data_IF_936958616209
#
_entry.id   IF_936958616209
#
_cell.length_a   1.000
_cell.length_b   1.000
_cell.length_c   1.000
_cell.angle_alpha   90.00
_cell.angle_beta   90.00
_cell.angle_gamma   90.00
#
_symmetry.space_group_name_H-M   'P 1'
#
loop_
_entity.id
_entity.type
_entity.pdbx_description
1 polymer ?
#
# COMPACT_ATOMS: atom_id res chain seq x y z
N UNK A 1 -5.85 8.54 -17.36
CA UNK A 1 -5.17 7.85 -15.97
C UNK A 1 -4.04 8.23 -15.38
N UNK A 2 -4.00 8.43 -14.24
CA UNK A 2 -2.80 8.56 -13.57
C UNK A 2 -2.58 7.31 -12.50
N UNK A 3 -1.74 6.46 -12.90
CA UNK A 3 -1.36 5.41 -11.93
C UNK A 3 -0.55 5.14 -10.57
N UNK A 4 -0.68 5.41 -9.74
CA UNK A 4 0.51 6.14 -8.70
C UNK A 4 0.68 3.90 -7.71
N UNK A 5 1.59 4.03 -8.16
CA UNK A 5 2.02 2.50 -7.04
C UNK A 5 2.26 2.61 -5.54
N UNK A 6 1.97 2.22 -4.87
CA UNK A 6 2.69 1.47 -3.24
C UNK A 6 4.32 1.09 -3.50
N UNK A 7 5.32 1.87 -2.79
CA UNK A 7 6.13 1.76 -2.97
C UNK A 7 6.86 0.77 -1.50
N UNK A 8 7.09 0.03 -1.14
CA UNK A 8 7.69 -0.70 -0.38
C UNK A 8 9.31 -0.03 -0.07
N UNK A 9 9.88 0.43 0.42
CA UNK A 9 11.51 0.56 0.45
C UNK A 9 12.47 -0.42 1.21
N UNK A 10 11.64 -1.53 1.43
CA UNK A 10 12.69 -2.59 2.37
C UNK A 10 13.28 -3.49 1.68
N UNK A 11 13.90 -3.26 0.88
CA UNK A 11 15.02 -4.18 -0.28
C UNK A 11 16.45 -3.93 0.18
N UNK A 12 16.69 -3.52 1.44
CA UNK A 12 18.21 -2.95 1.80
C UNK A 12 18.75 -3.71 2.94
N UNK A 13 19.80 -3.27 3.40
CA UNK A 13 19.99 -3.55 4.76
C UNK A 13 19.80 -2.89 5.60
N UNK A 14 19.62 -2.73 7.25
CA UNK A 14 19.85 -1.46 7.65
C UNK A 14 20.13 -2.19 9.03
N UNK A 15 20.29 -1.42 10.41
CA UNK A 15 20.88 -2.01 11.26
C UNK A 15 19.97 -2.40 12.04
N UNK A 16 18.45 -1.81 12.53
CA UNK A 16 17.79 -2.21 13.39
C UNK A 16 17.16 -3.75 12.24
N UNK A 17 16.67 -3.93 11.09
CA UNK A 17 16.65 -5.27 10.70
C UNK A 17 17.51 -6.18 10.97
N UNK A 18 18.72 -5.97 11.48
CA UNK A 18 19.96 -6.86 10.96
C UNK A 18 20.06 -7.55 12.69
N UNK A 19 19.45 -6.57 14.09
CA UNK A 19 19.14 -6.46 15.05
C UNK A 19 18.18 -7.35 15.52
N UNK A 20 17.28 -7.49 14.76
CA UNK A 20 16.02 -8.04 15.19
C UNK A 20 15.75 -9.64 13.93
N UNK A 21 16.35 -9.29 13.07
CA UNK A 21 15.71 -10.67 12.24
C UNK A 21 17.37 -11.58 11.73
N UNK A 22 18.23 -10.89 12.28
CA UNK A 22 19.48 -11.41 11.93
C UNK A 22 20.45 -10.59 10.71
N UNK A 23 21.62 -10.95 10.57
CA UNK A 23 22.71 -10.03 9.77
C UNK A 23 22.28 -10.49 8.14
N UNK A 24 22.18 -9.52 7.28
CA UNK A 24 21.61 -9.18 6.13
C UNK A 24 20.37 -9.29 5.44
N UNK A 25 19.69 -9.24 6.62
CA UNK A 25 17.87 -9.86 6.23
C UNK A 25 17.27 -8.42 5.65
N UNK A 26 16.60 -8.22 4.99
CA UNK A 26 15.58 -7.42 3.54
C UNK A 26 14.56 -8.45 3.34
N UNK A 27 13.19 -7.81 3.14
CA UNK A 27 11.79 -8.37 2.99
C UNK A 27 12.83 -9.29 1.66
N UNK A 28 13.49 -9.58 1.05
CA UNK A 28 13.83 -10.93 0.16
C UNK A 28 14.04 -12.37 1.08
N UNK A 29 14.30 -12.18 2.27
CA UNK A 29 14.76 -13.13 2.81
C UNK A 29 13.34 -13.90 3.18
N UNK A 30 12.24 -13.38 3.38
CA UNK A 30 11.11 -13.60 3.54
C UNK A 30 10.42 -14.57 2.07
N UNK A 31 10.54 -13.81 1.03
CA UNK A 31 9.92 -14.24 0.04
C UNK A 31 11.07 -15.49 -0.85
N UNK A 32 12.32 -15.36 -0.26
CA UNK A 32 13.22 -16.56 -0.65
C UNK A 32 12.65 -17.66 0.20
N UNK A 33 12.53 -17.49 1.99
CA UNK A 33 12.22 -18.50 2.31
C UNK A 33 10.34 -18.98 2.37
N UNK A 34 9.76 -18.26 1.46
CA UNK A 34 8.37 -19.29 1.24
C UNK A 34 8.18 -20.16 0.91
N UNK A 35 7.21 -20.74 1.06
CA UNK A 35 6.88 -22.19 0.68
C UNK A 35 5.44 -22.15 0.45
N UNK A 36 5.21 -23.27 -0.70
CA UNK A 36 3.41 -24.00 -0.69
C UNK A 36 3.02 -24.39 0.75
N UNK A 37 1.53 -23.56 0.40
CA UNK A 37 0.79 -24.01 2.10
C UNK A 37 -0.18 -24.76 1.91
N UNK A 38 -0.04 -25.05 -0.14
CA UNK A 38 -1.55 -26.29 -0.10
C UNK A 38 -0.66 -26.86 -1.63
N UNK A 39 -1.11 -28.05 -2.48
CA UNK A 39 -0.82 -28.34 -3.27
C UNK A 39 -1.51 -27.57 -4.72
N UNK A 40 -0.18 -26.94 -5.43
CA UNK A 40 -0.31 -26.52 -6.40
C UNK A 40 -0.18 -24.69 -6.19
N UNK A 41 -0.03 -24.68 -4.99
CA UNK A 41 0.25 -23.03 -4.26
C UNK A 41 1.50 -22.88 -4.84
N UNK A 42 2.40 -21.70 -5.22
CA UNK A 42 3.19 -20.95 -6.04
C UNK A 42 3.84 -20.29 -5.02
N UNK A 43 5.43 -20.75 -4.64
CA UNK A 43 5.64 -20.37 -3.87
C UNK A 43 7.26 -21.25 -3.60
N UNK A 44 8.63 -20.48 -3.59
CA UNK A 44 8.61 -18.88 -3.35
C UNK A 44 8.68 -18.51 -5.24
N UNK A 45 8.24 -17.10 -5.23
CA UNK A 45 8.09 -16.59 -5.78
C UNK A 45 9.59 -15.89 -6.45
N UNK A 46 10.25 -16.38 -7.73
CA UNK A 46 11.64 -15.70 -7.90
C UNK A 46 11.53 -14.14 -9.08
N UNK A 47 12.06 -13.21 -8.47
CA UNK A 47 12.12 -12.44 -9.64
C UNK A 47 12.77 -13.01 -10.95
N UNK A 48 12.16 -11.83 -11.85
CA UNK A 48 12.98 -12.38 -13.45
C UNK A 48 14.51 -12.49 -13.31
N UNK A 49 15.43 -13.06 -13.99
CA UNK A 49 16.41 -13.63 -13.62
C UNK A 49 17.34 -13.66 -12.38
N UNK A 50 16.41 -13.44 -11.41
CA UNK A 50 17.17 -14.00 -9.90
C UNK A 50 17.37 -12.61 -9.63
N UNK A 51 16.98 -11.41 -10.26
CA UNK A 51 16.90 -9.93 -9.74
C UNK A 51 16.36 -9.44 -8.33
N UNK A 52 17.21 -9.81 -7.28
CA UNK A 52 17.16 -10.14 -5.86
C UNK A 52 17.64 -8.54 -5.96
N UNK A 53 17.42 -7.38 -6.12
CA UNK A 53 17.93 -5.91 -6.14
C UNK A 53 18.09 -5.81 -4.78
N UNK A 54 19.50 -4.85 -4.55
CA UNK A 54 19.19 -4.27 -3.38
C UNK A 54 18.65 -2.49 -3.62
N UNK A 55 18.05 -1.86 -3.05
CA UNK A 55 17.38 -0.67 -3.23
C UNK A 55 18.10 1.01 -3.00
N UNK A 56 19.24 0.72 -2.49
CA UNK A 56 20.34 1.53 -2.52
C UNK A 56 21.41 1.52 -3.66
N UNK A 57 21.79 0.57 -4.34
CA UNK A 57 21.66 0.50 -5.90
C UNK A 57 21.46 1.95 -7.10
N UNK A 58 21.75 2.06 -7.11
CA UNK A 58 21.05 3.67 -8.18
C UNK A 58 20.53 2.81 -9.38
N UNK A 59 21.22 1.98 -9.90
CA UNK A 59 20.69 1.26 -11.25
C UNK A 59 19.93 0.37 -10.92
N UNK A 60 19.02 -0.18 -9.58
CA UNK A 60 17.64 -0.83 -9.43
C UNK A 60 16.55 0.09 -9.63
N UNK A 61 17.19 1.39 -9.00
CA UNK A 61 15.69 2.08 -8.91
C UNK A 61 16.06 2.93 -10.37
N UNK A 62 16.75 3.36 -11.20
CA UNK A 62 16.35 3.77 -12.31
C UNK A 62 16.47 2.57 -13.45
N UNK A 63 16.07 1.04 -12.96
CA UNK A 63 15.71 0.03 -13.93
C UNK A 63 14.31 0.19 -13.83
N UNK A 64 13.92 0.42 -12.46
CA UNK A 64 12.26 0.05 -11.67
C UNK A 64 11.83 1.45 -12.93
N UNK A 65 12.31 2.56 -12.59
CA UNK A 65 11.47 3.79 -13.03
C UNK A 65 11.47 3.67 -14.70
N UNK A 66 12.60 2.90 -15.23
CA UNK A 66 12.28 2.72 -16.86
C UNK A 66 11.03 1.72 -17.04
N UNK A 67 11.15 0.54 -16.60
CA UNK A 67 10.23 -0.13 -16.36
C UNK A 67 8.53 0.37 -16.02
N UNK A 68 8.44 1.17 -15.17
CA UNK A 68 7.27 1.96 -14.47
C UNK A 68 6.74 2.87 -15.84
N UNK A 69 7.66 3.72 -16.12
CA UNK A 69 7.48 4.79 -17.34
C UNK A 69 7.02 3.64 -19.10
N UNK A 70 7.70 2.58 -19.10
CA UNK A 70 7.66 2.04 -20.40
C UNK A 70 6.11 1.68 -20.23
N UNK A 71 5.65 0.76 -19.15
CA UNK A 71 4.20 0.13 -19.07
C UNK A 71 3.37 1.00 -18.61
N UNK A 72 3.05 2.62 -17.88
CA UNK A 72 2.63 3.51 -17.83
C UNK A 72 2.23 3.71 -16.56
N UNK A 73 2.79 3.46 -15.40
CA UNK A 73 3.11 3.73 -14.05
C UNK A 73 3.02 5.46 -14.22
N UNK A 74 2.20 6.05 -13.31
CA UNK A 74 2.33 7.12 -13.59
C UNK A 74 3.76 7.81 -12.31
N UNK A 75 3.41 7.16 -11.47
CA UNK A 75 4.43 7.37 -10.09
C UNK A 75 4.49 6.22 -8.73
N UNK A 76 5.51 6.24 -7.70
CA UNK A 76 5.31 5.80 -6.96
C UNK A 76 4.92 6.68 -5.47
N UNK A 77 4.42 6.28 -4.59
CA UNK A 77 4.33 6.58 -3.41
C UNK A 77 4.46 5.68 -2.51
N UNK A 78 5.78 6.18 -2.19
CA UNK A 78 6.74 5.40 -0.93
C UNK A 78 6.12 5.34 0.08
N UNK A 79 6.30 4.10 1.33
CA UNK A 79 6.01 4.01 2.23
C UNK A 79 7.22 4.63 3.25
N UNK A 80 6.81 5.52 4.20
CA UNK A 80 7.71 6.20 4.60
C UNK A 80 7.71 5.75 6.42
N UNK A 81 8.47 5.44 6.89
CA UNK A 81 8.54 5.10 8.68
C UNK A 81 9.69 6.34 9.37
N UNK A 82 8.31 6.88 10.11
CA UNK A 82 8.97 7.88 11.17
C UNK A 82 7.99 7.30 12.73
N UNK A 83 9.40 7.55 13.56
CA UNK A 83 8.80 7.15 15.19
C UNK A 83 9.71 7.91 15.88
N UNK A 84 8.63 9.34 15.87
CA UNK A 84 9.18 10.11 17.46
C UNK A 84 10.69 10.56 16.63
N UNK A 85 10.97 10.96 15.54
CA UNK A 85 12.26 11.53 15.12
C UNK A 85 13.53 9.86 14.47
N UNK A 86 12.55 9.02 14.83
CA UNK A 86 13.85 8.18 14.50
C UNK A 86 13.22 7.55 12.92
N UNK A 87 13.57 7.21 11.97
CA UNK A 87 13.08 6.71 10.83
C UNK A 87 14.00 5.73 10.42
N UNK A 88 13.09 4.59 9.63
CA UNK A 88 13.56 3.31 8.75
C UNK A 88 13.05 3.46 7.39
N UNK A 89 14.18 2.84 7.06
CA UNK A 89 14.45 2.68 5.38
C UNK A 89 14.25 3.63 4.78
N UNK A 90 14.42 4.76 5.27
CA UNK A 90 14.61 6.40 4.57
C UNK A 90 15.28 6.73 3.52
N UNK A 91 16.67 5.41 3.29
CA UNK A 91 17.91 6.29 2.32
C UNK A 91 17.42 5.47 0.85
N UNK A 92 16.57 4.73 0.26
CA UNK A 92 15.88 4.56 -0.90
C UNK A 92 15.05 6.06 -1.03
N UNK A 93 14.55 6.65 -0.77
CA UNK A 93 13.53 7.66 -0.69
C UNK A 93 14.36 9.34 -1.17
N UNK A 94 15.36 8.94 0.37
CA UNK A 94 16.25 9.76 0.01
C UNK A 94 17.20 9.90 -1.02
N UNK A 95 17.28 8.64 -1.80
CA UNK A 95 18.31 8.28 -3.15
C UNK A 95 17.74 9.01 -3.88
N UNK A 96 16.31 8.64 -4.46
CA UNK A 96 15.54 9.54 -5.20
C UNK A 96 15.15 10.90 -5.32
N UNK A 97 15.20 11.19 -3.80
CA UNK A 97 15.45 13.08 -3.75
C UNK A 97 16.49 13.62 -4.95
N UNK A 98 18.19 12.99 -4.09
CA UNK A 98 18.89 13.42 -4.65
C UNK A 98 19.63 13.43 -5.93
N UNK A 99 19.12 11.98 -6.77
CA UNK A 99 19.35 11.80 -8.23
C UNK A 99 18.25 12.41 -8.95
N UNK A 100 18.82 13.70 -9.70
CA UNK A 100 17.93 14.40 -10.26
C UNK A 100 18.27 14.28 -11.81
N UNK A 101 18.47 12.90 -12.18
CA UNK A 101 18.16 12.09 -13.39
C UNK A 101 17.09 11.03 -12.97
N UNK A 102 16.91 10.80 -12.27
CA UNK A 102 15.88 9.96 -12.13
C UNK A 102 14.07 11.37 -12.34
N UNK A 103 13.85 11.48 -13.42
CA UNK A 103 12.70 11.85 -13.65
C UNK A 103 11.65 11.15 -13.58
N UNK A 104 11.01 10.98 -12.47
CA UNK A 104 9.98 10.54 -12.25
C UNK A 104 8.88 10.77 -11.09
N UNK A 105 7.45 11.14 -11.05
CA UNK A 105 6.72 11.62 -9.99
C UNK A 105 7.10 10.06 -8.90
N UNK A 106 6.67 11.34 -7.63
CA UNK A 106 6.80 10.03 -6.36
C UNK A 106 5.69 11.00 -5.48
N UNK A 107 5.34 10.49 -4.46
CA UNK A 107 4.47 11.08 -3.26
C UNK A 107 5.06 10.04 -1.82
N UNK A 108 4.60 10.81 -0.93
CA UNK A 108 5.08 9.79 0.18
C UNK A 108 3.78 9.14 1.12
N UNK A 109 3.56 8.39 1.59
CA UNK A 109 2.81 6.95 2.43
C UNK A 109 3.54 7.37 3.87
N UNK A 110 2.95 7.95 5.05
CA UNK A 110 3.27 7.63 6.02
C UNK A 110 2.89 6.33 6.68
N UNK A 111 3.93 5.41 6.85
CA UNK A 111 3.23 4.09 7.50
C UNK A 111 3.59 4.48 8.93
N UNK A 112 2.02 4.85 9.24
CA UNK A 112 2.43 5.17 10.98
C UNK A 112 1.82 3.87 11.86
N UNK A 113 2.08 2.87 11.72
CA UNK A 113 1.94 2.06 12.95
C UNK A 113 3.26 1.64 13.61
N UNK A 114 2.85 0.69 14.60
CA UNK A 114 4.12 0.29 15.34
C UNK A 114 4.96 -0.89 14.00
N UNK A 115 6.15 -0.82 14.58
CA UNK A 115 6.85 -1.85 13.85
C UNK A 115 6.86 -3.20 14.88
N UNK A 116 6.03 -4.26 14.55
CA UNK A 116 5.79 -5.35 15.21
C UNK A 116 6.65 -6.54 14.90
N UNK A 117 6.62 -7.86 15.66
CA UNK A 117 7.93 -9.30 15.16
C UNK A 117 6.54 -9.64 15.34
N UNK A 118 5.35 -9.65 13.81
CA UNK A 118 3.87 -10.25 14.13
C UNK A 118 4.00 -11.41 12.62
N UNK A 119 5.03 -11.71 12.55
CA UNK A 119 5.17 -12.58 11.58
C UNK A 119 6.06 -13.77 11.72
N UNK A 120 6.82 -13.98 13.50
CA UNK A 120 7.47 -15.17 13.36
C UNK A 120 6.82 -15.50 14.72
N UNK A 121 5.78 -15.34 15.64
CA UNK A 121 5.38 -15.68 17.15
C UNK A 121 3.79 -15.35 17.18
N UNK A 122 3.13 -16.08 17.41
CA UNK A 122 1.71 -16.00 18.25
C UNK A 122 1.68 -14.73 19.14
N UNK A 123 2.54 -14.41 19.58
CA UNK A 123 2.74 -12.98 20.10
C UNK A 123 3.17 -11.92 19.44
N UNK A 124 2.06 -10.79 19.59
CA UNK A 124 2.73 -9.32 19.19
C UNK A 124 4.15 -8.52 19.64
N UNK A 125 4.99 -9.59 19.76
CA UNK A 125 6.36 -8.03 19.93
C UNK A 125 6.22 -6.72 19.55
N UNK A 126 6.33 -5.67 20.07
CA UNK A 126 6.19 -4.31 20.09
C UNK A 126 7.69 -3.86 19.48
N UNK A 127 8.17 -3.91 18.52
CA UNK A 127 10.09 -3.69 18.28
C UNK A 127 9.98 -2.22 18.10
N UNK A 128 9.19 -1.18 17.56
CA UNK A 128 9.26 -0.11 18.05
C UNK A 128 7.76 0.44 17.96
N UNK A 129 7.17 1.01 19.25
CA UNK A 129 6.04 1.62 19.10
C UNK A 129 5.73 2.80 18.57
N UNK A 130 4.83 2.97 17.66
CA UNK A 130 4.53 4.07 17.04
C UNK A 130 4.13 5.19 18.04
N UNK A 131 4.72 6.57 18.35
CA UNK A 131 4.09 7.45 19.10
C UNK A 131 4.45 8.90 18.40
N UNK A 132 3.33 9.90 18.31
CA UNK A 132 2.99 10.78 17.67
C UNK A 132 3.80 12.36 18.16
N UNK A 133 4.32 12.17 19.78
CA UNK A 133 4.99 13.28 19.96
C UNK A 133 3.96 14.48 20.47
N UNK A 134 4.82 15.78 20.51
CA UNK A 134 3.89 17.13 20.46
C UNK A 134 4.36 18.05 19.20
N UNK A 135 4.10 18.93 19.25
CA UNK A 135 4.38 19.95 18.77
C UNK A 135 5.79 20.04 18.00
N UNK A 136 6.49 19.97 18.53
CA UNK A 136 7.60 20.20 18.17
C UNK A 136 8.27 19.07 17.47
N UNK A 137 7.89 17.53 17.62
CA UNK A 137 8.17 16.64 16.79
C UNK A 137 7.39 16.45 15.48
N UNK A 138 6.30 17.09 15.27
CA UNK A 138 5.15 17.60 14.06
C UNK A 138 5.95 18.42 13.42
N UNK A 139 6.72 19.92 14.10
CA UNK A 139 7.61 20.43 13.23
C UNK A 139 8.97 19.68 12.91
N UNK A 140 9.13 19.06 13.33
CA UNK A 140 10.66 18.03 12.95
C UNK A 140 10.58 17.02 11.64
N UNK A 141 9.44 16.25 11.62
CA UNK A 141 8.75 15.60 10.77
C UNK A 141 8.51 16.52 9.72
N UNK A 142 7.46 17.57 9.70
CA UNK A 142 7.48 18.26 8.31
C UNK A 142 8.51 19.33 7.94
N UNK A 143 9.50 19.74 8.65
CA UNK A 143 10.99 19.81 8.22
C UNK A 143 11.50 18.74 7.24
N UNK A 144 11.27 17.57 7.85
CA UNK A 144 11.72 16.46 7.60
C UNK A 144 11.39 16.39 5.90
N UNK A 145 9.63 16.09 5.86
CA UNK A 145 9.32 15.78 4.26
C UNK A 145 9.11 17.28 3.51
N UNK A 146 9.58 18.33 4.19
CA UNK A 146 9.26 19.86 3.13
C UNK A 146 10.57 19.64 2.42
N UNK A 147 11.78 18.90 2.27
CA UNK A 147 13.19 18.77 1.25
C UNK A 147 12.07 18.00 -0.23
N UNK A 148 11.08 17.05 0.13
CA UNK A 148 10.56 16.01 -0.97
C UNK A 148 9.50 17.11 -1.36
N UNK A 149 8.59 17.87 -0.49
CA UNK A 149 7.47 18.77 -1.22
C UNK A 149 7.92 19.47 -2.01
N UNK A 150 9.15 20.38 -1.88
CA UNK A 150 10.06 21.22 -3.01
C UNK A 150 10.54 20.72 -4.50
N UNK A 151 10.46 19.25 -4.25
CA UNK A 151 10.92 18.80 -5.25
C UNK A 151 9.85 18.90 -6.48
N UNK A 152 10.00 19.41 -7.70
CA UNK A 152 9.87 19.58 -8.73
C UNK A 152 8.85 17.99 -9.08
N UNK A 153 9.44 17.05 -9.21
CA UNK A 153 8.70 15.69 -8.97
C UNK A 153 7.71 15.47 -7.99
N UNK A 154 7.55 15.79 -7.12
CA UNK A 154 7.01 15.29 -6.18
C UNK A 154 5.07 15.39 -6.56
N UNK A 155 4.67 14.95 -6.50
CA UNK A 155 2.77 14.72 -6.66
C UNK A 155 2.39 15.69 -6.03
N UNK A 156 1.57 16.75 -6.65
CA UNK A 156 1.05 17.47 -6.21
C UNK A 156 -0.57 17.82 -6.86
N UNK A 157 -1.55 17.95 -5.89
CA UNK A 157 -2.90 18.03 -6.71
C UNK A 157 -2.98 19.49 -6.20
N UNK A 158 -3.80 20.61 -7.18
CA UNK A 158 -4.00 21.64 -7.33
C UNK A 158 -2.56 22.51 -6.91
N UNK A 159 -1.03 22.36 -6.99
CA UNK A 159 -0.30 23.39 -6.76
C UNK A 159 0.37 22.76 -5.00
N UNK A 160 -0.16 21.87 -4.57
CA UNK A 160 -0.51 21.25 -3.05
C UNK A 160 0.35 19.94 -2.90
N UNK A 161 1.17 19.59 -2.06
CA UNK A 161 2.19 18.60 -2.41
C UNK A 161 1.19 17.74 -1.60
N UNK A 162 1.21 16.11 -2.31
CA UNK A 162 0.47 14.89 -1.52
C UNK A 162 0.96 14.13 -0.55
N UNK A 163 0.57 14.44 0.47
CA UNK A 163 0.71 13.32 2.05
C UNK A 163 -0.73 12.60 1.93
N UNK A 164 0.19 11.46 2.33
CA UNK A 164 -0.44 10.25 2.74
C UNK A 164 -0.63 9.69 4.15
N UNK A 165 -1.49 9.61 5.07
CA UNK A 165 -1.65 8.68 6.08
C UNK A 165 -2.21 6.85 6.24
N UNK A 166 -1.35 6.51 6.20
CA UNK A 166 -2.15 4.78 6.46
C UNK A 166 -2.83 4.67 7.01
N UNK A 167 -2.83 5.32 8.77
CA UNK A 167 -3.64 4.49 9.79
C UNK A 167 -4.17 5.86 10.79
N UNK A 168 -4.54 7.07 10.06
CA UNK A 168 -5.21 8.19 10.55
C UNK A 168 -5.76 7.83 12.01
N UNK A 169 -6.84 6.84 12.29
CA UNK A 169 -7.29 5.96 13.05
C UNK A 169 -6.52 5.74 14.24
N UNK A 170 -5.15 5.42 14.01
CA UNK A 170 -4.12 5.72 15.29
C UNK A 170 -3.40 6.91 15.68
N UNK A 171 -3.96 7.99 15.35
CA UNK A 171 -3.34 9.35 15.66
C UNK A 171 -4.07 9.80 16.55
N UNK A 172 -3.78 10.11 18.21
CA UNK A 172 -4.95 10.41 19.20
C UNK A 172 -4.56 12.53 18.92
N UNK A 173 -4.19 12.58 18.40
CA UNK A 173 -3.43 14.35 18.02
C UNK A 173 -3.62 14.63 16.99
N UNK A 174 -4.30 14.04 16.25
CA UNK A 174 -5.15 13.94 14.68
C UNK A 174 -5.29 15.26 14.24
N UNK A 175 -6.09 15.95 14.74
CA UNK A 175 -6.50 17.36 14.52
C UNK A 175 -5.72 18.48 14.30
N UNK A 176 -4.61 17.91 15.82
CA UNK A 176 -3.74 19.78 15.96
C UNK A 176 -2.60 19.21 15.25
N UNK A 177 -2.29 17.99 15.43
CA UNK A 177 -1.07 17.45 14.04
C UNK A 177 -1.35 18.28 13.08
N UNK A 178 -2.51 17.77 11.98
CA UNK A 178 -2.90 18.47 10.74
C UNK A 178 -3.36 19.78 10.48
N UNK A 179 -3.48 20.34 11.43
CA UNK A 179 -3.95 22.20 11.73
C UNK A 179 -2.42 22.58 11.23
N UNK A 180 -1.74 22.21 12.77
CA UNK A 180 0.08 22.51 12.46
C UNK A 180 0.93 22.41 11.14
N UNK A 181 0.52 21.05 10.60
CA UNK A 181 1.12 20.97 9.26
C UNK A 181 0.92 21.78 8.14
N UNK A 182 -0.84 22.32 8.18
CA UNK A 182 -1.18 23.01 7.25
C UNK A 182 -0.22 24.40 7.44
N UNK A 183 -0.63 25.00 8.39
CA UNK A 183 0.18 26.26 9.17
C UNK A 183 1.55 26.17 8.39
N UNK A 184 2.71 25.16 8.89
CA UNK A 184 4.14 25.24 8.49
C UNK A 184 4.43 24.74 6.80
N UNK A 185 3.28 24.33 6.07
CA UNK A 185 3.34 24.04 4.74
C UNK A 185 3.00 25.43 4.36
N UNK A 186 2.02 26.55 4.63
CA UNK A 186 1.48 27.95 4.49
C UNK A 186 3.19 29.11 4.89
N UNK A 187 3.57 28.89 6.15
CA UNK A 187 5.07 29.43 6.63
C UNK A 187 5.99 29.41 5.64
N UNK A 188 6.27 28.17 5.00
CA UNK A 188 7.12 27.66 4.08
C UNK A 188 7.00 27.94 2.56
N UNK A 189 6.27 28.68 2.94
CA UNK A 189 5.63 29.36 0.79
C UNK A 189 4.87 27.99 0.24
N UNK A 190 4.43 27.26 0.79
CA UNK A 190 3.71 25.76 0.30
C UNK A 190 2.48 26.65 -0.12
N UNK A 191 1.84 26.13 -1.46
CA UNK A 191 0.03 26.75 -1.67
C UNK A 191 -1.23 26.01 -0.07
N UNK A 192 -0.21 25.44 0.18
CA UNK A 192 -0.81 23.92 1.46
C UNK A 192 -0.35 22.69 1.41
N UNK A 193 -1.01 21.66 1.95
CA UNK A 193 -1.20 20.59 1.73
C UNK A 193 -2.38 19.61 1.34
N UNK A 194 -1.86 18.85 -0.18
CA UNK A 194 -3.14 17.85 0.20
C UNK A 194 -2.99 16.45 0.49
N UNK A 195 -3.72 16.19 1.41
CA UNK A 195 -3.96 15.56 3.03
C UNK A 195 -4.72 14.12 2.53
N UNK A 196 -4.04 13.07 2.13
CA UNK A 196 -4.96 11.91 2.25
C UNK A 196 -4.65 10.92 2.80
N UNK A 197 -5.62 9.64 3.49
CA UNK A 197 -6.01 8.66 4.09
C UNK A 197 -5.79 7.52 3.22
N UNK A 198 -5.42 6.29 3.49
CA UNK A 198 -5.92 4.92 3.22
C UNK A 198 -7.23 4.61 3.82
N UNK A 199 -8.04 4.09 3.27
CA UNK A 199 -9.09 3.23 3.76
C UNK A 199 -9.04 1.99 4.43
N UNK A 200 -7.69 1.86 5.34
CA UNK A 200 -7.53 0.42 5.84
C UNK A 200 -8.52 0.35 6.84
N UNK A 201 -8.72 1.17 8.01
CA UNK A 201 -9.51 1.05 9.15
C UNK A 201 -10.61 2.54 9.46
N UNK A 202 -10.35 3.70 8.36
CA UNK A 202 -10.18 5.20 8.81
C UNK A 202 -11.64 5.58 7.77
N UNK A 203 -12.52 6.05 8.89
CA UNK A 203 -13.52 6.84 7.51
C UNK A 203 -13.27 8.01 8.04
N UNK A 204 -13.54 9.53 7.15
CA UNK A 204 -13.52 10.88 7.72
C UNK A 204 -14.60 10.96 8.00
N UNK A 205 -15.14 10.41 7.63
CA UNK A 205 -17.30 11.21 7.89
C UNK A 205 -17.67 11.15 9.61
N UNK A 206 -16.62 10.07 9.68
CA UNK A 206 -16.64 9.75 11.46
C UNK A 206 -15.68 10.54 12.39
N UNK A 207 -14.90 10.88 11.96
CA UNK A 207 -13.80 11.94 12.99
C UNK A 207 -14.13 13.22 12.67
N UNK A 208 -13.96 13.66 13.81
CA UNK A 208 -13.77 14.97 13.95
C UNK A 208 -12.97 16.06 12.95
N UNK A 209 -11.64 15.28 12.97
CA UNK A 209 -10.63 16.13 12.43
C UNK A 209 -11.06 15.41 10.80
N UNK A 210 -12.35 14.91 10.08
CA UNK A 210 -12.28 14.24 8.80
C UNK A 210 -12.31 15.77 7.79
N UNK A 211 -12.51 16.42 8.60
CA UNK A 211 -12.73 17.68 7.19
C UNK A 211 -11.60 18.30 6.88
N UNK A 212 -10.58 17.87 7.21
CA UNK A 212 -9.19 18.30 7.21
C UNK A 212 -8.59 17.43 5.63
N UNK A 213 -8.62 16.29 5.96
CA UNK A 213 -8.55 15.49 4.40
C UNK A 213 -9.39 16.25 3.37
N UNK A 214 -8.57 16.06 2.21
CA UNK A 214 -8.97 15.93 0.64
C UNK A 214 -9.48 14.99 0.25
N UNK A 215 -8.61 13.87 0.45
CA UNK A 215 -9.55 12.39 -0.39
C UNK A 215 -9.35 11.02 0.87
N UNK A 216 -9.85 10.34 0.57
CA UNK A 216 -9.35 9.08 0.94
C UNK A 216 -9.29 7.86 -0.24
N UNK A 217 -8.43 7.11 -0.13
CA UNK A 217 -7.73 6.07 -1.03
C UNK A 217 -8.77 4.80 -0.65
N UNK A 218 -9.62 4.67 -1.53
CA UNK A 218 -9.43 3.02 -1.18
C UNK A 218 -8.39 2.00 -1.56
N UNK A 219 -7.89 1.65 -0.53
CA UNK A 219 -6.97 0.79 -0.36
C UNK A 219 -7.39 -0.43 -0.40
N UNK A 220 -6.98 -1.15 -1.86
CA UNK A 220 -7.91 -2.67 -2.16
C UNK A 220 -6.77 -3.34 -2.05
N UNK A 221 -6.55 -4.67 -2.06
CA UNK A 221 -8.33 -5.63 -1.36
C UNK A 221 -8.40 -4.96 -0.03
N UNK A 222 -7.59 -4.49 1.42
CA UNK A 222 -7.97 -4.42 2.23
C UNK A 222 -9.75 -3.87 2.33
N UNK A 223 -9.49 -2.56 1.48
CA UNK A 223 -11.14 -1.88 1.90
C UNK A 223 -12.33 -2.93 1.94
N UNK A 224 -12.50 -3.81 0.80
CA UNK A 224 -13.23 -4.39 0.66
C UNK A 224 -13.60 -5.32 1.00
N UNK A 225 -12.29 -6.27 1.61
CA UNK A 225 -12.61 -7.08 3.02
C UNK A 225 -13.02 -6.66 4.53
N UNK A 226 -12.51 -5.62 4.41
CA UNK A 226 -12.74 -5.18 5.87
C UNK A 226 -14.48 -4.93 6.00
N UNK A 227 -14.77 -3.96 4.74
CA UNK A 227 -16.73 -4.46 4.33
C UNK A 227 -17.04 -5.36 4.34
N UNK A 228 -16.86 -6.16 3.63
CA UNK A 228 -17.11 -7.94 4.15
C UNK A 228 -16.91 -7.98 4.98
N UNK A 229 -15.77 -8.57 6.47
CA UNK A 229 -16.19 -8.99 7.70
C UNK A 229 -17.02 -8.18 8.72
N UNK A 230 -17.47 -6.79 8.64
CA UNK A 230 -18.26 -6.08 8.70
C UNK A 230 -19.50 -6.56 8.93
N UNK A 231 -19.83 -6.66 7.54
CA UNK A 231 -21.05 -7.15 7.02
C UNK A 231 -21.63 -9.10 7.20
N UNK A 232 -20.62 -9.59 7.74
CA UNK A 232 -20.61 -11.03 8.03
C UNK A 232 -20.74 -10.55 9.61
N UNK A 233 -20.00 -10.34 10.17
CA UNK A 233 -20.35 -9.96 11.66
C UNK A 233 -21.50 -9.65 11.94
N UNK A 234 -22.24 -8.91 11.52
CA UNK A 234 -23.41 -8.21 11.51
C UNK A 234 -24.32 -9.64 11.33
N UNK A 235 -24.40 -10.24 10.50
CA UNK A 235 -25.01 -11.39 10.17
C UNK A 235 -24.54 -12.44 10.98
N UNK A 236 -23.62 -13.03 10.95
CA UNK A 236 -23.40 -13.98 12.34
C UNK A 236 -23.84 -13.53 13.81
N UNK A 237 -23.48 -12.05 14.10
CA UNK A 237 -24.49 -11.82 15.27
C UNK A 237 -25.67 -12.21 15.43
N UNK A 238 -26.56 -11.73 14.41
CA UNK A 238 -27.77 -12.18 14.24
C UNK A 238 -28.05 -14.11 14.09
N UNK A 239 -27.74 -14.49 13.72
CA UNK A 239 -27.67 -15.86 13.75
C UNK A 239 -26.88 -16.78 14.43
N UNK A 240 -25.82 -16.31 15.05
CA UNK A 240 -24.85 -16.50 16.47
C UNK A 240 -26.07 -16.70 17.88
N UNK A 241 -26.69 -15.89 18.09
CA UNK A 241 -27.59 -15.04 18.89
C UNK A 241 -29.00 -16.91 18.61
N UNK A 242 -28.92 -17.32 17.34
CA UNK A 242 -30.39 -18.18 16.86
C UNK A 242 -29.38 -19.74 16.78
N UNK A 243 -28.32 -20.22 17.02
CA UNK A 243 -27.87 -21.27 16.94
C UNK A 243 -26.64 -22.01 18.28
N UNK A 244 -26.30 -20.81 19.09
CA UNK A 244 -25.64 -21.03 20.12
C UNK A 244 -26.03 -21.91 21.02
N UNK A 245 -27.16 -22.15 20.98
CA UNK A 245 -27.55 -23.09 22.23
C UNK A 245 -27.88 -24.35 21.68
N UNK A 246 -27.38 -24.93 20.65
CA UNK A 246 -27.54 -26.08 20.21
C UNK A 246 -26.27 -27.44 19.24
N UNK A 247 -25.58 -26.74 19.15
CA UNK A 247 -24.49 -27.12 18.35
C UNK A 247 -22.66 -27.15 18.81
N UNK A 248 -22.27 -28.37 19.54
CA UNK A 248 -20.76 -27.76 19.75
C UNK A 248 -20.21 -28.20 18.39
N UNK A 249 -19.92 -27.24 17.81
CA UNK A 249 -18.68 -27.68 16.90
C UNK A 249 -17.45 -27.60 17.30
N UNK A 250 -16.54 -28.73 16.83
CA UNK A 250 -15.09 -28.45 16.99
C UNK A 250 -14.29 -27.42 16.39
N UNK A 251 -13.44 -26.44 16.97
CA UNK A 251 -12.85 -25.25 16.36
C UNK A 251 -11.68 -26.05 15.39
N UNK A 252 -12.21 -26.19 14.04
CA UNK A 252 -11.71 -26.49 12.45
C UNK A 252 -10.44 -25.70 12.28
N UNK A 253 -8.74 -25.50 12.71
CA UNK A 253 -8.13 -25.27 11.66
C UNK A 253 -7.64 -23.89 11.42
N UNK A 254 -6.52 -23.89 11.04
CA UNK A 254 -5.27 -23.04 10.90
C UNK A 254 -5.23 -23.12 9.46
N UNK A 255 -5.71 -23.30 8.62
CA UNK A 255 -5.64 -22.86 7.10
C UNK A 255 -5.90 -21.23 6.74
N UNK A 256 -4.58 -21.29 6.16
CA UNK A 256 -4.88 -19.60 5.09
C UNK A 256 -5.89 -19.34 5.09
N UNK A 257 -6.14 -17.69 4.69
CA UNK A 257 -7.49 -17.64 4.74
C UNK A 257 -7.68 -17.48 2.90
N UNK A 258 -8.26 -18.15 2.04
CA UNK A 258 -8.55 -17.95 0.90
C UNK A 258 -9.71 -17.09 0.38
N UNK A 259 -9.27 -16.54 -0.77
CA UNK A 259 -10.11 -15.40 -0.99
C UNK A 259 -10.21 -15.56 -2.97
N UNK A 260 -11.61 -15.41 -3.34
CA UNK A 260 -11.53 -15.40 -4.82
C UNK A 260 -11.26 -14.39 -5.20
N UNK A 261 -10.28 -14.03 -6.38
CA UNK A 261 -10.10 -13.28 -6.63
C UNK A 261 -10.93 -12.69 -8.07
N UNK A 262 -11.87 -13.25 -8.15
CA UNK A 262 -12.84 -12.73 -9.37
C UNK A 262 -14.01 -11.95 -8.21
N UNK A 263 -14.18 -12.89 -7.25
CA UNK A 263 -15.24 -12.21 -6.43
C UNK A 263 -14.87 -10.98 -5.72
N UNK A 264 -13.78 -10.61 -5.60
CA UNK A 264 -12.80 -9.77 -4.92
C UNK A 264 -13.09 -8.63 -5.70
N UNK A 265 -12.82 -8.59 -6.80
CA UNK A 265 -12.67 -8.12 -8.50
C UNK A 265 -14.10 -7.24 -8.34
N UNK A 266 -15.10 -8.15 -8.21
CA UNK A 266 -16.55 -8.03 -8.60
C UNK A 266 -16.83 -7.15 -7.73
N UNK A 267 -16.57 -6.98 -5.93
CA UNK A 267 -17.00 -6.77 -4.83
C UNK A 267 -16.40 -5.48 -5.25
N UNK A 268 -14.89 -5.03 -5.67
CA UNK A 268 -14.60 -3.83 -5.90
C UNK A 268 -15.32 -3.11 -6.55
N UNK A 269 -15.64 -3.66 -7.83
CA UNK A 269 -16.54 -2.61 -8.84
C UNK A 269 -17.83 -2.43 -8.77
N UNK A 270 -18.60 -3.05 -7.79
CA UNK A 270 -19.82 -3.02 -6.97
C UNK A 270 -19.71 -1.95 -5.99
N UNK A 271 -18.57 -1.46 -5.30
CA UNK A 271 -18.74 -0.98 -4.22
C UNK A 271 -19.05 1.07 -4.98
N UNK A 272 -19.77 1.06 -4.30
CA UNK A 272 -20.20 3.01 -4.68
C UNK A 272 -19.40 3.75 -3.77
N UNK A 273 -18.47 4.78 -3.87
CA UNK A 273 -17.59 5.48 -3.19
C UNK A 273 -18.52 6.30 -2.47
N UNK A 274 -17.87 6.32 -0.85
CA UNK A 274 -18.50 6.75 -0.05
C UNK A 274 -19.03 8.36 0.21
N UNK A 275 -18.42 9.28 -1.00
CA UNK A 275 -18.32 10.49 -0.69
C UNK A 275 -17.74 10.75 -2.42
N UNK A 276 -17.65 11.86 -2.81
CA UNK A 276 -16.96 12.97 -3.46
C UNK A 276 -15.73 13.05 -3.55
N UNK A 277 -15.08 12.54 -1.70
CA UNK A 277 -13.98 12.23 -1.64
C UNK A 277 -12.55 11.71 -1.97
N UNK A 278 -13.23 10.06 -2.27
CA UNK A 278 -12.98 8.96 -2.49
C UNK A 278 -12.00 8.54 -4.04
N UNK A 279 -10.83 8.31 -3.74
CA UNK A 279 -9.93 8.04 -5.09
C UNK A 279 -10.17 6.68 -4.82
N UNK A 280 -10.62 5.92 -6.04
CA UNK A 280 -10.25 4.50 -6.70
C UNK A 280 -8.83 3.75 -6.16
N UNK A 281 -8.96 2.50 -5.38
CA UNK A 281 -7.89 1.97 -5.74
C UNK A 281 -8.26 0.51 -6.23
N UNK A 282 -6.56 -0.01 -6.78
CA UNK A 282 -6.69 -1.44 -7.31
C UNK A 282 -5.73 -2.31 -7.03
N UNK A 283 -5.59 -3.51 -6.99
CA UNK A 283 -4.64 -4.50 -6.48
C UNK A 283 -4.30 -5.41 -7.80
N UNK A 284 -2.97 -5.92 -7.69
CA UNK A 284 -2.32 -6.81 -8.80
C UNK A 284 -2.96 -8.47 -8.37
N UNK A 285 -2.60 -8.55 -7.12
CA UNK A 285 -2.41 -9.76 -6.35
C UNK A 285 -2.58 -10.11 -5.30
N UNK A 286 -2.95 -10.44 -4.28
CA UNK A 286 -2.84 -11.31 -2.68
C UNK A 286 -2.37 -11.89 -2.57
N UNK A 287 -1.32 -12.77 -1.89
CA UNK A 287 -0.57 -13.89 -0.89
C UNK A 287 0.62 -13.59 -0.11
N UNK A 288 0.24 -13.21 1.39
CA UNK A 288 1.31 -12.64 2.08
C UNK A 288 1.36 -14.05 3.30
N UNK A 289 1.61 -15.20 2.56
CA UNK A 289 2.22 -16.69 2.84
C UNK A 289 3.67 -16.21 3.48
N UNK A 290 4.37 -15.98 2.40
CA UNK A 290 5.82 -15.65 2.57
C UNK A 290 6.14 -14.64 4.41
N UNK A 291 5.33 -13.95 4.54
CA UNK A 291 5.41 -13.11 5.60
C UNK A 291 4.85 -14.17 7.11
N UNK A 292 3.24 -14.68 6.66
CA UNK A 292 2.62 -15.45 7.57
C UNK A 292 2.30 -16.91 7.26
N UNK A 293 2.79 -17.30 6.49
CA UNK A 293 3.04 -18.49 6.17
C UNK A 293 2.05 -19.46 6.25
N UNK A 294 1.59 -20.40 7.05
CA UNK A 294 -0.03 -21.21 7.10
C UNK A 294 -0.93 -20.51 7.76
N UNK A 295 -0.65 -19.15 8.37
CA UNK A 295 -1.39 -17.90 8.95
C UNK A 295 -2.07 -16.84 8.13
N UNK A 296 -0.97 -16.91 6.66
CA UNK A 296 -1.09 -16.20 5.60
C UNK A 296 -2.82 -15.98 5.27
N UNK A 297 -3.02 -14.91 4.40
CA UNK A 297 -4.40 -14.79 3.13
C UNK A 297 -3.68 -14.94 2.09
N UNK A 298 -4.41 -15.47 0.77
CA UNK A 298 -3.98 -15.09 -0.55
C UNK A 298 -5.20 -15.45 -1.07
N UNK A 299 -5.31 -14.97 -2.29
CA UNK A 299 -6.05 -15.12 -3.28
C UNK A 299 -6.17 -15.77 -4.50
N UNK A 300 -7.08 -16.63 -4.75
CA UNK A 300 -6.69 -17.64 -5.59
C UNK A 300 -7.78 -17.41 -6.85
N UNK A 301 -6.97 -17.70 -8.13
CA UNK A 301 -8.01 -17.66 -9.50
C UNK A 301 -7.56 -16.30 -10.17
N UNK A 302 -6.34 -15.80 -9.75
CA UNK A 302 -5.40 -15.11 -10.68
C UNK A 302 -5.11 -15.36 -12.09
N UNK A 303 -4.92 -14.26 -12.85
CA UNK A 303 -4.40 -14.51 -13.85
C UNK A 303 -4.25 -12.72 -14.52
N UNK A 304 -3.23 -12.52 -15.48
CA UNK A 304 -3.33 -11.06 -15.88
C UNK A 304 -3.81 -10.77 -16.66
N UNK A 305 -4.36 -11.59 -17.90
CA UNK A 305 -5.92 -11.26 -18.15
C UNK A 305 -6.91 -10.59 -17.77
N UNK A 306 -6.68 -11.74 -16.42
CA UNK A 306 -8.08 -11.18 -15.71
C UNK A 306 -7.84 -10.21 -14.59
N UNK A 307 -6.60 -9.67 -14.65
CA UNK A 307 -6.10 -8.33 -14.14
C UNK A 307 -6.59 -7.29 -14.50
N UNK A 308 -5.85 -6.99 -16.21
CA UNK A 308 -6.68 -6.35 -17.05
C UNK A 308 -7.84 -6.07 -17.47
N UNK A 309 -8.55 -7.04 -17.64
CA UNK A 309 -10.01 -6.69 -17.52
C UNK A 309 -10.53 -5.90 -16.40
N UNK A 310 -10.26 -6.18 -15.11
CA UNK A 310 -10.92 -5.65 -13.96
C UNK A 310 -10.12 -4.29 -13.71
N UNK A 311 -9.16 -3.68 -14.26
CA UNK A 311 -8.24 -2.99 -14.00
C UNK A 311 -8.92 -1.94 -15.01
N UNK A 312 -9.27 -2.60 -16.19
CA UNK A 312 -9.85 -1.91 -17.49
C UNK A 312 -11.42 -1.02 -17.12
N UNK A 313 -11.96 -2.30 -16.50
CA UNK A 313 -13.41 -1.53 -15.45
C UNK A 313 -13.05 -0.52 -14.52
N UNK A 314 -11.96 -0.92 -13.58
CA UNK A 314 -11.52 0.36 -12.49
C UNK A 314 -11.25 1.60 -13.13
N UNK A 315 -10.94 1.56 -14.25
CA UNK A 315 -10.41 2.94 -14.97
C UNK A 315 -11.47 3.56 -15.11
N UNK A 316 -12.28 2.80 -16.23
CA UNK A 316 -13.75 3.59 -16.78
C UNK A 316 -14.56 4.02 -15.16
N UNK A 317 -14.78 3.36 -14.27
CA UNK A 317 -15.48 4.01 -12.79
C UNK A 317 -14.96 4.58 -12.04
N UNK A 318 -13.65 5.01 -12.28
CA UNK A 318 -12.58 5.57 -11.69
C UNK A 318 -13.21 7.44 -12.45
N UNK A 319 -13.50 7.44 -13.51
CA UNK A 319 -14.21 8.89 -14.25
C UNK A 319 -15.43 8.90 -14.30
N UNK A 320 -15.90 7.69 -14.28
CA UNK A 320 -17.58 7.70 -14.67
C UNK A 320 -18.25 7.65 -13.42
N UNK A 321 -17.80 7.73 -12.18
CA UNK A 321 -18.32 6.96 -10.62
C UNK A 321 -17.96 7.88 -10.12
N UNK A 322 -16.32 7.66 -9.47
CA UNK A 322 -15.51 8.97 -9.01
C UNK A 322 -15.19 10.20 -9.27
N UNK A 323 -15.22 10.08 -10.40
CA UNK A 323 -14.67 11.23 -11.39
C UNK A 323 -13.12 12.08 -10.83
N UNK A 324 -12.87 10.96 -10.69
CA UNK A 324 -10.97 11.13 -10.16
C UNK A 324 -10.06 10.56 -11.60
N UNK A 325 -9.05 11.21 -11.38
CA UNK A 325 -8.10 11.10 -12.54
C UNK A 325 -7.15 10.09 -12.22
N UNK A 326 -6.98 9.77 -10.75
CA UNK A 326 -5.99 9.16 -10.03
C UNK A 326 -6.45 7.44 -9.99
N UNK A 327 -5.71 6.37 -9.72
CA UNK A 327 -5.77 5.27 -8.81
C UNK A 327 -4.95 5.09 -8.50
N UNK A 328 -4.62 4.23 -7.17
CA UNK A 328 -3.25 4.03 -6.50
C UNK A 328 -3.78 2.60 -6.39
N UNK A 329 -2.63 1.75 -6.37
CA UNK A 329 -2.14 0.39 -7.17
C UNK A 329 -1.46 -0.22 -5.85
N UNK A 330 -1.88 -1.39 -5.86
CA UNK A 330 -1.02 -2.17 -4.42
C UNK A 330 -0.45 -3.40 -5.28
N UNK A 331 0.67 -3.22 -5.83
CA UNK A 331 1.32 -2.32 -5.47
C UNK A 331 2.68 -2.12 -6.64
N UNK A 332 3.77 -1.61 -6.83
CA UNK A 332 5.01 -1.69 -6.82
C UNK A 332 5.39 -3.18 -6.98
N UNK A 333 6.09 -3.18 -5.67
CA UNK A 333 7.03 -4.22 -5.35
C UNK A 333 6.82 -4.95 -3.98
N UNK A 334 5.04 -5.25 -3.49
CA UNK A 334 5.02 -5.89 -2.57
C UNK A 334 5.13 -7.52 -2.61
N UNK A 335 6.50 -8.27 -2.64
CA UNK A 335 6.96 -9.54 -3.04
C UNK A 335 6.32 -10.21 -2.00
N UNK A 336 6.43 -9.56 -0.55
CA UNK A 336 5.66 -10.51 0.52
C UNK A 336 4.54 -10.43 0.94
N UNK A 337 3.79 -9.88 0.10
CA UNK A 337 2.55 -9.97 -0.11
C UNK A 337 1.60 -10.05 -1.26
N UNK A 338 2.83 -10.74 -2.25
CA UNK A 338 2.20 -10.95 -3.69
C UNK A 338 1.59 -10.08 -4.37
N UNK A 339 1.57 -8.79 -3.93
CA UNK A 339 1.06 -7.26 -4.81
C UNK A 339 2.27 -6.93 -5.31
N UNK A 340 2.66 -7.29 -6.27
CA UNK A 340 3.52 -6.58 -6.95
C UNK A 340 3.77 -6.43 -8.64
N UNK A 341 3.85 -5.56 -9.05
CA UNK A 341 4.24 -5.16 -10.58
C UNK A 341 5.27 -5.70 -11.54
N UNK A 342 6.19 -5.96 -10.71
CA UNK A 342 7.84 -6.15 -11.41
C UNK A 342 7.89 -7.72 -12.00
N UNK A 343 8.36 -7.94 -13.00
CA UNK A 343 8.44 -9.42 -13.54
C UNK A 343 9.16 -10.24 -12.78
N UNK A 344 8.93 -11.54 -13.09
CA UNK A 344 8.74 -12.66 -12.09
C UNK A 344 9.41 -13.79 -13.30
N UNK A 345 10.08 -14.62 -13.05
CA UNK A 345 10.30 -15.93 -13.99
C UNK A 345 8.93 -16.90 -14.44
N UNK A 346 7.58 -16.68 -12.92
CA UNK A 346 6.47 -17.11 -13.46
C UNK A 346 6.12 -16.82 -14.48
N UNK A 347 5.47 -15.05 -14.65
CA UNK A 347 4.88 -14.98 -15.85
C UNK A 347 5.42 -13.53 -16.65
N UNK A 348 7.16 -13.12 -16.27
CA UNK A 348 7.52 -12.94 -17.03
C UNK A 348 6.91 -10.80 -17.11
N UNK A 349 6.66 -10.46 -17.79
CA UNK A 349 6.09 -8.98 -18.25
C UNK A 349 4.58 -8.76 -18.00
N UNK A 350 4.09 -10.01 -18.20
CA UNK A 350 2.49 -10.26 -18.40
C UNK A 350 1.70 -8.93 -17.63
N UNK A 351 2.05 -8.96 -15.65
CA UNK A 351 1.52 -7.69 -15.51
C UNK A 351 1.36 -6.68 -15.68
N UNK A 352 2.86 -6.10 -16.31
CA UNK A 352 3.19 -5.08 -16.86
C UNK A 352 2.44 -4.88 -17.94
N UNK A 353 2.62 -5.77 -19.15
CA UNK A 353 1.48 -5.60 -20.51
C UNK A 353 0.38 -5.45 -20.16
N UNK A 354 -0.24 -6.12 -19.07
CA UNK A 354 -1.88 -6.31 -18.66
C UNK A 354 -2.29 -4.95 -18.39
N UNK A 355 -1.64 -3.83 -17.52
CA UNK A 355 -1.60 -2.80 -17.11
C UNK A 355 -1.49 -2.03 -18.21
N UNK A 356 -0.49 -2.20 -19.25
CA UNK A 356 -0.39 -0.96 -20.81
C UNK A 356 -1.50 -1.31 -21.32
N UNK A 357 -2.02 -2.37 -21.36
CA UNK A 357 -3.19 -2.79 -22.22
C UNK A 357 -4.46 -2.37 -21.76
N UNK A 358 -4.42 -2.43 -20.37
CA UNK A 358 -5.89 -1.58 -19.77
C UNK A 358 -5.89 -0.48 -19.50
N UNK A 359 -4.82 0.41 -20.11
CA UNK A 359 -4.42 2.19 -20.36
C UNK A 359 -5.13 2.14 -21.46
N UNK A 360 -4.62 1.27 -22.29
CA UNK A 360 -4.72 1.63 -23.96
C UNK A 360 -5.78 1.19 -24.23
N UNK A 361 -7.17 0.26 -23.48
CA UNK A 361 -7.96 -0.10 -24.29
C UNK A 361 -9.08 0.98 -23.11
N UNK A 362 -8.80 1.65 -22.50
CA UNK A 362 -9.59 2.86 -22.04
C UNK A 362 -9.40 4.30 -22.51
N UNK A 363 -8.40 4.53 -23.22
CA UNK A 363 -8.01 5.82 -23.89
C UNK A 363 -6.89 6.33 -23.21
N UNK A 364 -6.52 5.95 -21.94
CA UNK A 364 -6.12 6.66 -21.86
C UNK A 364 -4.35 6.59 -21.61
N UNK A 365 -4.03 6.09 -22.32
CA UNK A 365 -2.36 6.02 -23.26
C UNK A 365 -2.49 5.46 -24.59
N UNK A 366 -1.56 6.30 -25.60
CA UNK A 366 -1.43 6.39 -26.92
C UNK A 366 -0.79 4.66 -27.20
#
# INVERSE_FOLDING_TARGET
MKIIAFYLPQYHTFPENEQWWGQGFTEWCNVKNAAPVFQGHIQPRIPLNNNYYNLLSPETVKWQVKLAKEYGIYGFCYYHYWFDGKMLMEKPMEHMLADKSIDFPFCISWANEDWTRAWAQKNKEVLIQQTYGDEAEWKRHFEYLLQFFRDERYIKNEGRPVIVLYRADKIPCLEKMLLKWKEYARESGLPGLCIMYQCASYDHRRDKAGYLFDYGIEYQPNTVRIEQRKTLQMISKKVYHIVSDKLHIPQKLNSSISYSYDDTWKRILQMNPRDEKMIPGAYVNWDNTPRHKQHGSLDYGYSSEKFKKYLSAQIRRAKEVYQKNYIFLFAWNEWGEGGYMEPDEQEGYARLKALKEALVDTGELE
#
